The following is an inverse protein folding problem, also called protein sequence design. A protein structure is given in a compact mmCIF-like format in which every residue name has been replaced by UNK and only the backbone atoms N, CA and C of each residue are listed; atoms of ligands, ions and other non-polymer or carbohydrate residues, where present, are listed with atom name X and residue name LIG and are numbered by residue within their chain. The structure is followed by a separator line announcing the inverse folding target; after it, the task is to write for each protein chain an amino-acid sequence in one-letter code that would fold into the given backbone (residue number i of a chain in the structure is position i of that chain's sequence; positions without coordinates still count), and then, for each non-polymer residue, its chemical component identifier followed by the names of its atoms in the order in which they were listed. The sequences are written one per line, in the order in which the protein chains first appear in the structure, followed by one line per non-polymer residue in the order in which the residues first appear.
data_IF_232031886570
#
_entry.id   IF_232031886570
#
_cell.length_a   1.000
_cell.length_b   1.000
_cell.length_c   1.000
_cell.angle_alpha   90.00
_cell.angle_beta   90.00
_cell.angle_gamma   90.00
#
_symmetry.space_group_name_H-M   'P 1'
#
loop_
_entity.id
_entity.type
_entity.pdbx_description
1 polymer ?
#
# COMPACT_ATOMS: atom_id res chain seq x y z
N UNK A 1 -4.56 6.89 -17.12
CA UNK A 1 -3.22 6.42 -16.39
C UNK A 1 -3.79 5.65 -14.95
N UNK A 2 -2.64 4.43 -14.67
CA UNK A 2 -2.52 3.85 -13.79
C UNK A 2 -3.54 3.94 -12.13
N UNK A 3 -4.18 3.11 -11.51
CA UNK A 3 -4.30 3.45 -10.12
C UNK A 3 -3.70 2.32 -9.13
N UNK A 4 -2.77 2.74 -7.71
CA UNK A 4 -2.33 1.67 -7.27
C UNK A 4 -2.96 2.04 -5.97
N UNK A 5 -2.71 1.07 -5.29
CA UNK A 5 -3.33 0.74 -3.41
C UNK A 5 -1.93 1.20 -2.83
N UNK A 6 -1.84 1.84 -1.22
CA UNK A 6 -1.01 2.08 -0.75
C UNK A 6 -1.27 0.85 0.86
N UNK A 7 -0.86 0.05 1.15
CA UNK A 7 -1.14 -0.91 1.82
C UNK A 7 -0.02 -0.66 3.25
N UNK A 8 -0.16 -0.43 4.36
CA UNK A 8 0.12 -0.30 5.76
C UNK A 8 0.14 -1.99 5.77
N UNK A 9 1.52 -1.92 5.89
CA UNK A 9 1.76 -3.78 6.35
C UNK A 9 1.58 -4.05 7.61
N UNK A 10 0.90 -5.42 7.59
CA UNK A 10 1.29 -5.84 9.04
C UNK A 10 2.13 -7.03 9.25
N UNK A 11 2.14 -7.60 8.31
CA UNK A 11 3.04 -9.01 7.99
C UNK A 11 3.55 -8.93 6.94
N UNK A 12 4.14 -9.74 6.09
CA UNK A 12 4.42 -10.01 5.07
C UNK A 12 5.21 -11.54 5.37
N UNK A 13 5.08 -12.21 4.21
CA UNK A 13 5.32 -13.54 3.90
C UNK A 13 5.24 -14.47 2.62
N UNK A 14 6.57 -14.66 1.98
CA UNK A 14 6.81 -15.28 0.68
C UNK A 14 6.49 -14.67 -0.58
N UNK A 15 6.83 -12.90 -0.20
CA UNK A 15 6.47 -11.91 -0.79
C UNK A 15 4.71 -11.67 -0.87
N UNK A 16 4.45 -12.05 -0.22
CA UNK A 16 3.14 -11.59 -0.34
C UNK A 16 2.97 -10.32 0.91
N UNK A 17 1.98 -9.35 1.18
CA UNK A 17 2.06 -8.25 2.21
C UNK A 17 0.66 -8.55 2.88
N UNK A 18 0.17 -8.60 4.19
CA UNK A 18 -1.09 -9.08 4.36
C UNK A 18 -1.07 -7.25 5.53
N UNK A 19 -2.10 -6.69 5.30
CA UNK A 19 -1.86 -5.39 6.13
C UNK A 19 -3.56 -4.54 5.53
N UNK A 20 -3.31 -3.10 6.14
CA UNK A 20 -4.40 -2.49 5.99
C UNK A 20 -4.42 -1.62 4.66
N UNK A 21 -5.73 -1.29 3.71
CA UNK A 21 -5.33 -0.35 2.86
C UNK A 21 -5.63 1.21 3.38
N UNK A 22 -4.87 2.16 3.23
CA UNK A 22 -4.46 3.15 3.61
C UNK A 22 -5.67 4.55 2.45
N UNK A 23 -4.45 4.37 1.63
CA UNK A 23 -5.47 5.22 0.37
C UNK A 23 -4.95 5.24 -1.52
N UNK A 24 -5.63 4.86 -2.64
CA UNK A 24 -5.56 5.04 -3.50
C UNK A 24 -4.28 5.99 -4.04
N UNK A 25 -3.43 5.67 -5.18
CA UNK A 25 -2.45 6.99 -5.74
C UNK A 25 -2.58 6.48 -7.10
N UNK A 26 -2.89 7.99 -7.93
CA UNK A 26 -3.58 7.91 -9.87
C UNK A 26 -2.10 8.27 -9.96
N UNK A 27 -1.30 7.43 -10.73
CA UNK A 27 0.26 7.67 -11.15
C UNK A 27 0.41 6.40 -12.02
N UNK A 28 1.96 6.44 -11.59
CA UNK A 28 2.54 5.70 -12.49
C UNK A 28 3.41 4.36 -10.82
N UNK A 29 3.72 3.72 -11.36
CA UNK A 29 4.71 2.51 -10.11
C UNK A 29 5.74 3.64 -9.04
N UNK A 30 6.29 4.52 -9.96
CA UNK A 30 7.65 4.96 -9.43
C UNK A 30 7.13 6.04 -8.51
N UNK A 31 5.91 6.85 -8.79
CA UNK A 31 5.06 7.80 -8.45
C UNK A 31 4.81 7.17 -7.12
N UNK A 32 4.08 6.05 -7.24
CA UNK A 32 3.13 5.24 -6.00
C UNK A 32 3.93 5.21 -5.01
N UNK A 33 5.58 4.55 -5.41
CA UNK A 33 6.67 4.41 -4.62
C UNK A 33 7.01 5.48 -3.92
N UNK A 34 7.86 6.61 -4.84
CA UNK A 34 7.84 7.65 -3.96
C UNK A 34 6.46 8.21 -2.85
N UNK A 35 5.28 8.17 -2.85
CA UNK A 35 4.17 8.02 -2.38
C UNK A 35 4.32 7.31 -0.92
N UNK A 36 4.84 6.14 -1.27
CA UNK A 36 4.59 5.07 -0.07
C UNK A 36 5.84 5.75 0.48
N UNK A 37 7.14 5.74 0.29
CA UNK A 37 8.23 6.62 1.31
C UNK A 37 7.99 7.76 1.49
N UNK A 38 6.87 8.49 1.46
CA UNK A 38 6.75 10.11 1.66
C UNK A 38 5.79 9.54 2.73
N UNK A 39 4.59 8.64 2.92
CA UNK A 39 3.94 8.37 3.84
C UNK A 39 4.48 7.72 5.39
N UNK A 40 5.71 6.86 4.98
CA UNK A 40 6.25 6.28 5.74
C UNK A 40 6.91 6.84 6.60
N UNK A 41 7.51 8.26 6.22
CA UNK A 41 8.34 9.68 6.60
C UNK A 41 7.78 10.32 7.06
N UNK A 42 6.20 10.63 7.20
CA UNK A 42 5.38 11.60 7.80
C UNK A 42 5.10 10.52 8.88
N UNK A 43 4.86 9.45 8.97
CA UNK A 43 4.87 8.77 10.41
C UNK A 43 5.96 8.46 10.82
N UNK A 44 6.82 9.12 10.62
CA UNK A 44 8.37 8.89 11.58
C UNK A 44 8.98 7.31 11.48
N UNK A 45 8.47 6.90 9.95
CA UNK A 45 9.46 5.13 9.69
C UNK A 45 8.44 4.52 10.75
N UNK A 46 7.50 4.72 11.59
CA UNK A 46 6.96 3.86 12.08
C UNK A 46 5.91 2.64 11.62
N UNK A 47 5.87 2.75 10.67
CA UNK A 47 4.55 1.65 9.82
C UNK A 47 5.77 1.55 8.06
N UNK A 48 5.12 0.44 7.67
CA UNK A 48 5.79 -0.30 6.34
C UNK A 48 4.60 -0.10 5.47
N UNK A 49 4.89 0.71 3.98
CA UNK A 49 3.92 1.06 2.83
C UNK A 49 4.06 -0.15 1.95
N UNK A 50 3.43 -0.93 1.77
CA UNK A 50 3.11 -1.52 0.31
C UNK A 50 2.74 -0.77 -0.75
N UNK A 51 2.97 -1.24 -2.42
CA UNK A 51 2.53 -0.72 -3.03
C UNK A 51 1.64 -1.60 -3.72
N UNK A 52 0.50 -1.86 -4.04
CA UNK A 52 -0.09 -3.17 -4.84
C UNK A 52 -0.99 -2.57 -5.93
N UNK A 53 -1.13 -3.75 -6.91
CA UNK A 53 -2.77 -3.72 -7.63
C UNK A 53 -3.39 -2.80 -7.33
N UNK A 54 -4.59 -1.65 -7.88
CA UNK A 54 -5.68 -1.03 -7.07
C UNK A 54 -6.42 -1.99 -6.39
N UNK A 55 -7.10 -2.29 -5.19
CA UNK A 55 -7.81 -3.16 -4.40
C UNK A 55 -9.12 -2.23 -5.09
N UNK A 56 -10.25 -3.02 -5.05
CA UNK A 56 -11.30 -2.50 -4.99
C UNK A 56 -12.00 -2.19 -3.43
N UNK A 57 -12.08 -1.00 -3.57
CA UNK A 57 -12.77 -0.72 -1.93
C UNK A 57 -12.94 0.80 -1.83
N UNK A 58 -14.38 1.21 -0.81
CA UNK A 58 -14.15 2.30 -0.44
C UNK A 58 -14.01 2.30 0.92
N UNK A 59 -13.22 3.93 0.95
CA UNK A 59 -12.25 4.23 2.50
C UNK A 59 -13.39 4.69 3.81
N UNK A 60 -13.24 4.33 4.77
CA UNK A 60 -12.55 3.57 5.27
C UNK A 60 -12.47 1.94 5.10
N UNK A 61 -11.31 1.08 4.59
CA UNK A 61 -11.56 -0.06 4.93
C UNK A 61 -10.62 -0.58 6.18
N UNK A 62 -11.48 -0.99 7.06
CA UNK A 62 -10.86 -1.72 8.47
C UNK A 62 -10.94 -2.58 8.62
N UNK A 63 -11.17 -3.45 7.54
CA UNK A 63 -10.97 -5.11 7.12
C UNK A 63 -9.29 -5.17 6.81
N UNK A 64 -8.75 -6.41 7.53
CA UNK A 64 -7.77 -7.00 7.30
C UNK A 64 -7.54 -7.65 5.82
N UNK A 65 -6.59 -7.06 4.54
CA UNK A 65 -6.46 -7.57 3.52
C UNK A 65 -4.92 -8.06 3.32
N UNK A 66 -5.70 -9.50 2.61
CA UNK A 66 -4.29 -10.57 2.74
C UNK A 66 -4.00 -11.21 1.50
N UNK A 67 -2.80 -11.63 1.40
CA UNK A 67 -1.91 -12.21 0.13
C UNK A 67 -2.01 -11.34 -1.20
N UNK A 68 -1.52 -9.53 -0.42
CA UNK A 68 -1.58 -8.86 -1.65
C UNK A 68 -0.54 -9.43 -2.70
N UNK A 69 -0.02 -8.95 -3.45
CA UNK A 69 1.13 -9.30 -4.20
C UNK A 69 1.55 -7.43 -4.47
N UNK A 70 2.99 -7.60 -4.25
CA UNK A 70 3.46 -5.92 -3.90
C UNK A 70 4.20 -5.69 -4.92
N UNK A 71 3.96 -4.48 -5.11
CA UNK A 71 4.76 -4.34 -6.40
C UNK A 71 5.88 -3.07 -6.32
N UNK A 72 7.33 -3.44 -6.16
CA UNK A 72 8.13 -2.67 -5.92
C UNK A 72 9.39 -3.58 -6.69
#
# INVERSE_FOLDING_TARGET
MMKFSLIQIYNEVDGFVNGVWLQDHTGNLNSAIRKANETEKANSNRIKVAVVERIGGSAPNYCLLTNLKRLG
#
